data_IF_489034872800
#
_entry.id   IF_489034872800
#
_cell.length_a   1.000
_cell.length_b   1.000
_cell.length_c   1.000
_cell.angle_alpha   90.00
_cell.angle_beta   90.00
_cell.angle_gamma   90.00
#
_symmetry.space_group_name_H-M   'P 1'
#
loop_
_entity.id
_entity.type
_entity.pdbx_description
1 polymer ?
#
# COMPACT_ATOMS: atom_id res chain seq x y z
N UNK A 1 -29.69 7.92 11.46
CA UNK A 1 -29.13 8.30 10.50
C UNK A 1 -28.14 6.83 10.22
N UNK A 2 -27.67 6.38 8.55
CA UNK A 2 -26.86 5.41 8.60
C UNK A 2 -25.26 5.56 9.07
N UNK A 3 -24.56 4.78 9.70
CA UNK A 3 -23.09 5.18 9.83
C UNK A 3 -22.03 5.21 8.76
N UNK A 4 -22.26 4.84 7.62
CA UNK A 4 -21.97 4.93 6.67
C UNK A 4 -22.05 6.67 6.10
N UNK A 5 -22.88 7.26 6.13
CA UNK A 5 -22.64 8.87 6.70
C UNK A 5 -21.97 8.99 7.36
N UNK A 6 -21.77 9.19 8.22
CA UNK A 6 -20.72 9.31 9.28
C UNK A 6 -19.67 9.11 8.86
N UNK A 7 -18.93 8.10 8.99
CA UNK A 7 -17.85 7.83 8.21
C UNK A 7 -17.46 8.53 6.23
N UNK A 8 -18.71 8.96 5.67
CA UNK A 8 -18.77 9.87 4.14
C UNK A 8 -17.82 11.34 4.96
N UNK A 9 -18.59 11.64 6.08
CA UNK A 9 -18.75 12.82 6.49
C UNK A 9 -17.39 13.17 6.96
N UNK A 10 -17.21 12.34 7.64
CA UNK A 10 -15.48 12.23 8.31
C UNK A 10 -14.62 11.67 7.27
N UNK A 11 -14.42 11.09 6.26
CA UNK A 11 -13.69 10.82 5.52
C UNK A 11 -13.24 12.42 4.23
N UNK A 12 -14.62 12.83 3.86
CA UNK A 12 -14.34 14.14 2.79
C UNK A 12 -14.52 15.51 3.55
N UNK A 13 -14.05 15.02 5.10
CA UNK A 13 -13.83 16.60 6.04
C UNK A 13 -15.00 17.35 6.04
N UNK A 14 -16.29 17.36 5.68
CA UNK A 14 -17.54 17.93 6.09
C UNK A 14 -17.55 18.72 6.80
N UNK A 15 -17.01 18.16 7.97
CA UNK A 15 -17.18 19.02 9.17
C UNK A 15 -15.79 20.08 9.34
N UNK A 16 -15.14 20.32 8.25
CA UNK A 16 -14.13 21.71 8.35
C UNK A 16 -14.25 22.66 8.27
N UNK A 17 -15.19 23.22 8.43
CA UNK A 17 -16.44 24.63 8.59
C UNK A 17 -16.81 24.55 10.05
N UNK A 18 -16.77 23.31 10.41
CA UNK A 18 -17.45 23.67 12.09
C UNK A 18 -16.62 23.25 13.25
N UNK A 19 -16.33 24.03 14.27
CA UNK A 19 -15.35 23.70 15.34
C UNK A 19 -15.74 22.68 16.21
N UNK A 20 -14.53 21.89 16.07
CA UNK A 20 -14.31 20.23 16.30
C UNK A 20 -14.10 20.31 17.86
N UNK A 21 -14.91 19.40 19.42
CA UNK A 21 -14.55 19.39 20.47
C UNK A 21 -14.78 18.52 20.84
N UNK A 22 -14.12 18.13 22.04
CA UNK A 22 -13.93 16.84 22.91
C UNK A 22 -15.44 16.87 23.52
N UNK A 23 -15.55 15.48 24.33
CA UNK A 23 -17.39 15.65 24.93
C UNK A 23 -17.17 16.44 26.26
N UNK A 24 -15.64 16.42 26.73
CA UNK A 24 -15.27 17.16 27.67
C UNK A 24 -15.45 18.74 27.70
N UNK A 25 -15.15 18.76 26.41
CA UNK A 25 -15.18 20.79 25.84
C UNK A 25 -14.19 20.78 25.54
N UNK A 26 -12.81 20.43 25.49
CA UNK A 26 -11.31 20.74 24.62
C UNK A 26 -11.48 20.79 23.12
N UNK A 27 -11.02 21.71 22.49
CA UNK A 27 -10.78 22.15 20.96
C UNK A 27 -10.27 20.82 20.53
N UNK A 28 -10.39 20.00 19.48
CA UNK A 28 -9.95 19.64 18.88
C UNK A 28 -9.61 19.80 16.95
N UNK A 29 -7.93 20.20 16.59
CA UNK A 29 -8.15 20.20 15.18
C UNK A 29 -7.87 18.80 14.85
N UNK A 30 -8.52 18.61 13.43
CA UNK A 30 -8.44 17.43 13.12
C UNK A 30 -7.56 17.70 11.73
N UNK A 31 -5.59 17.01 11.95
CA UNK A 31 -4.60 16.96 10.84
C UNK A 31 -4.82 16.65 9.82
N UNK A 32 -5.31 15.21 9.88
CA UNK A 32 -5.49 14.05 9.17
C UNK A 32 -6.15 13.08 9.56
N UNK A 33 -7.43 12.70 8.80
CA UNK A 33 -8.60 11.89 9.07
C UNK A 33 -7.98 10.44 9.51
N UNK A 34 -6.75 10.01 8.62
CA UNK A 34 -6.06 8.81 8.53
C UNK A 34 -6.84 8.03 7.26
N UNK A 35 -6.10 7.08 7.34
CA UNK A 35 -6.62 5.68 6.21
C UNK A 35 -7.73 5.06 6.29
N UNK A 36 -8.72 4.92 5.60
CA UNK A 36 -9.80 3.89 5.58
C UNK A 36 -9.22 2.20 5.86
N UNK A 37 -9.14 1.85 7.22
CA UNK A 37 -9.73 0.22 7.22
C UNK A 37 -10.70 -0.61 6.86
N UNK A 38 -10.30 -1.27 5.88
CA UNK A 38 -11.36 -2.60 4.87
C UNK A 38 -11.03 -3.79 5.94
N UNK A 39 -9.70 -3.73 6.62
CA UNK A 39 -9.34 -5.88 7.66
C UNK A 39 -10.22 -5.21 8.98
N UNK A 40 -10.26 -6.50 9.38
CA UNK A 40 -10.66 -6.02 10.73
C UNK A 40 -9.27 -4.81 12.08
N UNK A 41 -10.35 -4.36 12.68
CA UNK A 41 -9.60 -3.42 13.49
C UNK A 41 -9.99 -2.40 13.34
N UNK A 42 -9.93 -1.28 13.91
CA UNK A 42 -10.89 0.43 13.92
C UNK A 42 -10.20 1.22 12.30
N UNK A 43 -11.84 1.68 12.35
CA UNK A 43 -11.87 1.99 11.06
C UNK A 43 -11.27 3.32 9.99
N UNK A 44 -10.32 3.74 10.57
CA UNK A 44 -9.07 4.58 10.16
C UNK A 44 -7.82 4.20 10.98
N UNK A 45 -6.82 4.72 10.19
CA UNK A 45 -5.09 3.96 10.33
C UNK A 45 -5.16 5.65 10.70
N UNK A 46 -3.63 5.87 11.17
CA UNK A 46 -2.30 6.71 11.35
C UNK A 46 -3.28 8.14 11.05
N UNK A 47 -4.45 8.05 11.41
CA UNK A 47 -5.35 10.03 11.61
C UNK A 47 -4.36 10.57 12.31
N UNK A 48 -4.03 12.01 12.42
CA UNK A 48 -3.25 12.58 13.09
C UNK A 48 -4.26 13.86 13.86
N UNK A 49 -4.32 14.18 15.12
CA UNK A 49 -5.23 15.35 15.91
C UNK A 49 -4.65 15.92 16.89
N UNK A 50 -4.65 17.32 17.25
CA UNK A 50 -4.22 17.64 18.28
C UNK A 50 -5.49 18.23 18.95
N UNK A 51 -4.89 18.37 20.53
CA UNK A 51 -5.62 18.79 21.74
C UNK A 51 -5.34 18.87 23.06
N UNK A 52 -5.56 20.34 23.07
CA UNK A 52 -4.35 21.03 24.03
C UNK A 52 -3.54 21.41 23.47
N UNK A 53 -2.85 21.63 22.22
CA UNK A 53 -1.12 21.98 21.67
C UNK A 53 -0.56 20.54 21.96
N UNK A 54 -0.94 19.18 21.96
CA UNK A 54 -0.41 18.10 22.00
C UNK A 54 -1.09 16.92 21.01
N UNK A 55 0.05 16.94 19.83
CA UNK A 55 -0.63 15.84 18.35
C UNK A 55 -0.27 14.63 19.18
N UNK A 56 -1.54 14.12 18.42
CA UNK A 56 -1.49 12.24 18.68
C UNK A 56 -1.21 12.08 17.24
N UNK A 57 -1.50 10.82 17.22
CA UNK A 57 -0.92 10.32 15.65
C UNK A 57 -1.89 8.70 16.59
N UNK A 58 -2.57 7.81 15.86
CA UNK A 58 -3.19 6.70 15.97
C UNK A 58 -4.35 6.55 15.08
N UNK A 59 -5.45 5.58 15.82
CA UNK A 59 -6.43 5.07 14.90
C UNK A 59 -7.68 6.23 15.35
N UNK A 60 -8.72 5.94 14.36
CA UNK A 60 -10.20 6.63 14.68
C UNK A 60 -11.21 5.38 14.54
N UNK A 61 -12.19 5.45 15.56
CA UNK A 61 -13.27 4.65 15.20
C UNK A 61 -14.31 5.46 15.36
N UNK A 62 -15.57 4.60 14.30
CA UNK A 62 -16.91 5.73 14.36
C UNK A 62 -17.97 5.04 14.43
N UNK A 63 -18.72 5.62 15.23
CA UNK A 63 -20.22 4.91 15.36
C UNK A 63 -21.33 5.97 15.93
N UNK A 64 -22.66 5.13 15.56
CA UNK A 64 -23.91 6.15 15.73
C UNK A 64 -23.74 6.82 17.26
N UNK A 65 -23.43 6.16 18.05
CA UNK A 65 -24.10 5.90 19.35
C UNK A 65 -22.63 5.40 20.16
N UNK A 66 -22.27 6.48 21.27
CA UNK A 66 -20.74 5.90 22.24
C UNK A 66 -21.20 4.64 22.68
N UNK A 67 -22.26 4.14 22.83
CA UNK A 67 -22.48 2.93 23.86
C UNK A 67 -22.24 1.83 22.38
N UNK A 68 -22.62 1.91 21.58
CA UNK A 68 -21.63 1.03 20.30
C UNK A 68 -20.42 0.24 20.26
N UNK A 69 -19.90 1.10 21.28
CA UNK A 69 -18.27 0.67 21.49
C UNK A 69 -18.46 -0.77 22.58
N UNK A 70 -19.49 -0.83 23.38
CA UNK A 70 -20.05 -1.92 23.96
C UNK A 70 -20.50 -3.13 23.43
N UNK A 71 -21.43 -2.73 22.51
CA UNK A 71 -21.86 -3.75 21.81
C UNK A 71 -21.03 -4.51 20.72
N UNK A 72 -20.27 -3.66 20.20
CA UNK A 72 -18.55 -4.01 19.11
C UNK A 72 -17.93 -5.06 19.58
N UNK A 73 -17.95 -5.07 21.19
CA UNK A 73 -16.87 -5.60 22.34
C UNK A 73 -15.25 -5.01 22.14
N UNK A 74 -15.53 -3.92 21.73
CA UNK A 74 -13.95 -2.99 20.99
C UNK A 74 -13.28 -2.42 22.79
N UNK A 75 -14.03 -2.53 24.09
CA UNK A 75 -13.78 -2.13 25.50
C UNK A 75 -12.88 -3.78 25.65
N UNK A 76 -13.09 -4.79 25.29
CA UNK A 76 -12.42 -6.39 25.81
C UNK A 76 -11.49 -6.65 24.18
N UNK A 77 -10.98 -5.63 23.35
CA UNK A 77 -10.17 -6.16 21.91
C UNK A 77 -9.03 -5.00 22.06
N UNK A 78 -7.86 -5.77 22.69
CA UNK A 78 -6.45 -5.06 22.21
C UNK A 78 -6.32 -4.42 20.98
N UNK A 79 -6.64 -5.07 19.66
CA UNK A 79 -7.26 -4.10 18.64
C UNK A 79 -6.97 -2.86 18.54
N UNK A 80 -8.11 -2.23 19.71
CA UNK A 80 -8.90 -0.85 19.82
C UNK A 80 -7.99 0.04 20.92
N UNK A 81 -6.60 -0.79 21.30
CA UNK A 81 -6.21 0.20 22.40
C UNK A 81 -5.22 1.19 21.97
N UNK A 82 -5.22 1.11 20.51
CA UNK A 82 -4.47 2.30 19.60
C UNK A 82 -5.31 3.60 19.18
N UNK A 83 -7.11 3.77 19.80
CA UNK A 83 -7.89 4.58 18.89
C UNK A 83 -7.50 5.38 19.86
N UNK A 84 -7.03 6.65 19.55
CA UNK A 84 -6.95 8.51 19.82
C UNK A 84 -7.78 8.74 20.06
N UNK A 85 -9.01 8.93 19.39
CA UNK A 85 -10.39 9.70 19.00
C UNK A 85 -11.71 8.30 18.64
N UNK A 86 -12.74 8.45 19.34
CA UNK A 86 -13.81 7.36 18.63
C UNK A 86 -14.61 8.86 18.66
N UNK A 87 -15.19 8.59 17.44
CA UNK A 87 -15.67 9.91 16.60
C UNK A 87 -17.23 9.41 16.47
N UNK A 88 -18.45 10.18 17.21
CA UNK A 88 -19.63 9.64 17.40
C UNK A 88 -20.59 10.66 17.12
N UNK A 89 -22.11 10.43 16.01
CA UNK A 89 -23.12 11.20 16.26
C UNK A 89 -23.61 11.62 17.97
N UNK A 90 -23.76 10.93 18.75
CA UNK A 90 -24.34 10.58 19.80
C UNK A 90 -23.88 10.52 21.20
N UNK A 91 -23.26 11.30 21.94
CA UNK A 91 -22.51 10.86 23.06
C UNK A 91 -23.21 10.40 24.01
N UNK A 92 -23.65 9.48 23.65
CA UNK A 92 -24.59 8.97 25.36
C UNK A 92 -23.96 8.12 26.46
N UNK A 93 -22.50 7.75 26.31
CA UNK A 93 -21.88 6.93 27.44
C UNK A 93 -20.30 7.18 27.36
N UNK A 94 -19.52 7.84 28.49
CA UNK A 94 -17.88 7.33 28.55
C UNK A 94 -17.92 5.93 27.89
N UNK A 95 -16.87 5.59 27.11
CA UNK A 95 -16.24 4.41 26.97
C UNK A 95 -14.99 4.17 27.38
N UNK A 96 -14.42 2.86 27.62
CA UNK A 96 -13.10 2.78 28.13
C UNK A 96 -12.18 1.46 27.02
N UNK A 97 -11.01 1.24 27.13
CA UNK A 97 -10.28 0.73 26.21
C UNK A 97 -10.62 -0.69 27.02
N UNK A 98 -9.18 -1.93 26.09
CA UNK A 98 -9.73 -2.96 27.37
C UNK A 98 -8.53 -2.52 28.54
N UNK A 99 -7.60 -1.82 28.56
CA UNK A 99 -6.80 -0.94 29.84
C UNK A 99 -7.59 -0.63 30.94
N UNK A 100 -8.86 -0.19 30.71
CA UNK A 100 -9.44 0.48 31.44
C UNK A 100 -9.32 2.00 30.96
N UNK A 101 -8.76 2.63 30.24
CA UNK A 101 -8.57 3.85 30.40
C UNK A 101 -9.67 4.81 29.04
N UNK A 102 -10.33 5.67 29.85
CA UNK A 102 -11.57 6.52 29.15
C UNK A 102 -10.90 6.92 27.67
N UNK A 103 -11.31 6.78 26.61
CA UNK A 103 -11.19 6.81 25.20
C UNK A 103 -11.64 8.46 25.10
N UNK A 104 -10.58 9.23 24.72
CA UNK A 104 -11.41 10.66 24.17
C UNK A 104 -12.62 10.76 22.87
N UNK A 105 -13.51 11.02 22.87
CA UNK A 105 -14.79 11.18 22.11
C UNK A 105 -15.08 12.42 21.57
N UNK A 106 -15.47 12.45 20.36
CA UNK A 106 -15.75 13.81 19.84
C UNK A 106 -17.53 13.79 19.27
N UNK A 107 -18.14 14.10 19.77
CA UNK A 107 -19.79 14.42 19.09
C UNK A 107 -19.64 15.10 17.45
N UNK A 108 -19.27 14.77 16.62
CA UNK A 108 -19.22 15.33 15.46
C UNK A 108 -19.66 16.28 14.81
N UNK A 109 -19.06 17.36 14.67
CA UNK A 109 -20.11 18.90 14.20
C UNK A 109 -19.88 19.09 12.86
N UNK A 110 -20.78 18.59 11.60
CA UNK A 110 -21.38 18.98 10.44
C UNK A 110 -22.98 19.91 9.75
N UNK A 111 -22.71 19.68 8.80
CA UNK A 111 -24.09 20.73 8.23
C UNK A 111 -25.55 19.54 8.39
N UNK A 112 -27.01 19.85 8.97
CA UNK A 112 -27.49 19.44 9.48
C UNK A 112 -29.12 19.84 8.59
N UNK A 113 -28.56 20.40 7.50
CA UNK A 113 -29.41 20.29 6.21
C UNK A 113 -30.01 18.99 5.92
N UNK A 114 -31.39 18.77 6.38
CA UNK A 114 -32.02 17.20 5.57
C UNK A 114 -31.78 17.26 4.25
N UNK A 115 -32.33 17.89 3.38
CA UNK A 115 -31.79 17.26 1.71
C UNK A 115 -30.40 17.60 1.48
N UNK A 116 -29.77 18.45 2.30
CA UNK A 116 -27.54 18.61 1.71
C UNK A 116 -27.47 16.71 2.69
N UNK A 117 -28.07 16.35 3.90
CA UNK A 117 -27.53 15.08 4.27
C UNK A 117 -28.19 13.73 3.37
N UNK A 118 -29.60 14.13 3.22
CA UNK A 118 -29.76 13.11 2.12
C UNK A 118 -28.90 12.89 1.11
N UNK A 119 -29.35 14.19 -0.01
CA UNK A 119 -27.95 13.53 -1.15
C UNK A 119 -26.54 13.20 -0.75
N UNK A 120 -25.80 13.90 0.14
CA UNK A 120 -24.63 12.79 0.87
C UNK A 120 -24.65 11.56 0.79
N UNK A 121 -25.96 11.24 1.71
CA UNK A 121 -26.23 9.89 1.89
C UNK A 121 -25.83 8.74 0.49
N UNK A 122 -27.03 9.11 -0.46
CA UNK A 122 -27.24 9.20 -1.85
C UNK A 122 -25.86 8.68 -2.11
N UNK A 123 -24.60 9.66 -2.17
CA UNK A 123 -23.35 9.92 -2.97
C UNK A 123 -22.19 8.83 -2.11
N UNK A 124 -22.71 8.56 -0.30
CA UNK A 124 -22.13 7.29 0.40
C UNK A 124 -22.33 6.14 -0.30
N UNK A 125 -23.86 6.14 -0.18
CA UNK A 125 -24.16 4.75 -0.69
C UNK A 125 -23.95 3.97 -2.13
N UNK A 126 -23.82 5.17 -3.05
CA UNK A 126 -23.25 4.83 -4.29
C UNK A 126 -21.65 5.19 -4.41
N UNK A 127 -21.12 5.31 -3.50
CA UNK A 127 -19.23 5.01 -3.35
C UNK A 127 -19.19 4.18 -2.84
N UNK A 128 -20.39 3.28 -1.79
CA UNK A 128 -20.18 2.21 -1.03
C UNK A 128 -20.44 0.74 -2.29
N UNK A 129 -20.97 0.79 -3.12
CA UNK A 129 -22.10 0.10 -4.42
C UNK A 129 -20.13 0.41 -5.08
N UNK A 130 -19.56 -0.73 -6.02
CA UNK A 130 -19.04 -0.90 -6.69
C UNK A 130 -18.53 -0.52 -7.64
N UNK A 131 -19.46 0.23 -8.31
CA UNK A 131 -20.13 1.37 -9.70
C UNK A 131 -19.34 2.42 -9.11
N UNK A 132 -19.48 3.25 -7.68
CA UNK A 132 -19.38 5.04 -7.57
C UNK A 132 -18.13 5.12 -7.19
N UNK A 133 -17.48 4.29 -6.89
CA UNK A 133 -15.57 4.56 -6.08
C UNK A 133 -14.61 5.46 -7.15
N UNK A 134 -15.39 6.12 -8.43
CA UNK A 134 -15.22 6.30 -9.54
C UNK A 134 -15.71 7.77 -10.06
N UNK A 135 -15.37 8.57 -9.64
CA UNK A 135 -16.93 10.00 -9.52
C UNK A 135 -17.51 9.78 -11.10
N UNK A 136 -16.83 9.74 -12.37
CA UNK A 136 -16.92 9.58 -13.34
C UNK A 136 -17.35 8.25 -14.57
N UNK A 137 -17.50 7.57 -13.49
CA UNK A 137 -18.25 5.98 -13.61
C UNK A 137 -19.35 6.33 -15.16
N UNK A 138 -20.57 7.10 -14.82
CA UNK A 138 -21.79 7.29 -15.85
C UNK A 138 -20.53 7.71 -17.02
N UNK A 139 -19.83 8.79 -17.08
CA UNK A 139 -19.10 9.60 -18.48
C UNK A 139 -18.56 8.24 -18.80
N UNK A 140 -17.51 7.54 -18.37
CA UNK A 140 -16.75 6.29 -18.93
C UNK A 140 -17.49 5.22 -19.48
N UNK A 141 -18.43 5.24 -19.20
CA UNK A 141 -19.88 4.06 -19.31
C UNK A 141 -20.43 4.89 -20.91
N UNK A 142 -20.42 5.58 -20.85
CA UNK A 142 -21.10 6.16 -22.22
C UNK A 142 -19.78 6.57 -23.11
N UNK A 143 -18.70 6.75 -22.58
CA UNK A 143 -17.94 7.28 -23.61
C UNK A 143 -16.30 6.57 -22.87
N UNK A 144 -16.04 5.15 -23.09
CA UNK A 144 -14.62 4.52 -22.45
C UNK A 144 -13.49 4.94 -22.93
N UNK A 145 -13.29 6.24 -24.28
CA UNK A 145 -12.22 6.15 -24.89
C UNK A 145 -11.72 7.74 -23.92
N UNK A 146 -12.72 8.39 -22.86
CA UNK A 146 -11.79 9.34 -22.48
C UNK A 146 -10.51 8.73 -21.57
N UNK A 147 -10.32 7.90 -21.15
CA UNK A 147 -8.61 7.23 -20.86
C UNK A 147 -8.02 7.22 -22.04
N UNK A 148 -7.12 8.15 -22.61
CA UNK A 148 -6.73 7.73 -23.78
C UNK A 148 -5.30 7.05 -23.53
N UNK A 149 -4.33 6.49 -24.75
CA UNK A 149 -3.59 5.65 -24.78
C UNK A 149 -2.33 6.39 -24.22
N UNK A 150 -2.19 8.13 -24.18
CA UNK A 150 -1.70 8.46 -24.21
C UNK A 150 -1.70 8.85 -22.73
N UNK A 151 -2.64 9.19 -21.88
CA UNK A 151 -2.52 9.19 -20.75
C UNK A 151 -2.17 8.24 -19.99
N UNK A 152 -2.89 6.79 -20.85
CA UNK A 152 -2.74 5.68 -19.54
C UNK A 152 -0.92 5.64 -19.92
N UNK A 153 0.07 6.29 -20.43
CA UNK A 153 1.37 6.11 -20.67
C UNK A 153 1.90 6.68 -19.92
N UNK A 154 1.19 8.09 -19.60
CA UNK A 154 1.31 9.60 -19.12
C UNK A 154 1.17 9.08 -17.11
N UNK A 155 0.46 8.11 -17.11
CA UNK A 155 -0.12 7.86 -15.66
C UNK A 155 1.15 6.61 -15.00
N UNK A 156 1.15 5.98 -16.20
CA UNK A 156 2.35 4.71 -16.18
C UNK A 156 3.63 5.29 -15.48
N UNK A 157 4.43 6.13 -16.71
CA UNK A 157 5.39 7.16 -15.89
C UNK A 157 5.10 7.79 -14.60
N UNK A 158 3.94 8.61 -14.20
CA UNK A 158 4.23 8.81 -13.13
C UNK A 158 3.77 7.97 -11.51
N UNK A 159 3.70 6.66 -11.94
CA UNK A 159 3.54 5.74 -11.31
C UNK A 159 5.07 5.34 -11.05
N UNK A 160 6.04 4.83 -12.19
CA UNK A 160 7.06 4.67 -11.33
C UNK A 160 8.18 5.68 -11.11
N UNK A 161 7.83 7.13 -11.40
CA UNK A 161 8.54 8.18 -10.58
C UNK A 161 8.20 7.98 -9.34
N UNK A 162 6.93 7.72 -8.87
CA UNK A 162 6.28 7.56 -7.37
C UNK A 162 7.38 6.10 -6.64
N UNK A 163 7.65 5.10 -7.49
CA UNK A 163 7.83 4.14 -7.29
C UNK A 163 9.86 4.64 -6.62
N UNK A 164 9.71 5.45 -7.97
CA UNK A 164 11.48 5.83 -7.75
C UNK A 164 11.93 6.61 -6.98
N UNK A 165 10.79 7.41 -6.35
CA UNK A 165 11.05 8.58 -5.21
C UNK A 165 10.97 7.49 -3.96
N UNK A 166 10.47 6.49 -3.49
CA UNK A 166 10.41 5.17 -2.69
C UNK A 166 12.02 4.64 -2.74
N UNK A 167 12.37 4.39 -3.94
CA UNK A 167 13.46 3.53 -4.22
C UNK A 167 15.01 4.52 -3.39
N UNK A 168 14.73 5.94 -3.94
CA UNK A 168 15.37 6.99 -3.30
C UNK A 168 15.83 7.01 -2.08
N UNK A 169 14.73 7.06 -1.53
CA UNK A 169 14.72 7.47 0.49
C UNK A 169 15.31 5.43 0.72
N UNK A 170 14.98 4.73 -0.06
CA UNK A 170 15.69 3.72 0.80
C UNK A 170 17.17 3.65 0.43
N UNK A 171 17.41 4.25 -0.86
CA UNK A 171 18.87 4.38 -0.95
C UNK A 171 19.85 5.04 -0.23
N UNK A 172 19.26 6.66 0.14
CA UNK A 172 19.48 6.90 1.80
C UNK A 172 19.80 6.21 3.20
N UNK A 173 18.76 5.46 3.52
CA UNK A 173 18.58 4.45 4.16
C UNK A 173 19.86 3.22 4.07
N UNK A 174 20.28 2.91 3.00
CA UNK A 174 21.31 1.98 3.27
C UNK A 174 22.34 2.48 2.49
N UNK A 175 22.66 3.85 2.71
CA UNK A 175 23.86 4.53 2.31
C UNK A 175 24.69 4.01 0.49
N UNK A 176 23.08 4.14 0.04
CA UNK A 176 23.62 4.49 -1.43
C UNK A 176 23.86 2.95 -1.97
N UNK A 177 23.82 1.66 -1.02
CA UNK A 177 23.87 0.18 -1.65
C UNK A 177 22.43 0.19 -2.56
N UNK A 178 22.56 -0.29 -3.94
CA UNK A 178 21.83 -0.69 -4.36
C UNK A 178 21.37 -2.16 -4.11
N UNK A 179 22.23 -2.80 -4.07
CA UNK A 179 21.64 -4.10 -3.12
C UNK A 179 21.01 -4.50 -2.29
N UNK A 180 21.49 -3.74 -1.64
CA UNK A 180 21.00 -3.72 0.03
C UNK A 180 19.24 -3.09 -0.04
N UNK A 181 19.16 -2.17 -0.91
CA UNK A 181 18.14 -1.66 -1.06
C UNK A 181 17.29 -1.96 -2.00
N UNK A 182 17.54 -2.92 -2.90
CA UNK A 182 16.57 -4.05 -3.65
C UNK A 182 16.37 -5.06 -3.02
N UNK A 183 17.12 -5.54 -2.24
CA UNK A 183 16.94 -6.75 -1.14
C UNK A 183 16.21 -6.55 -0.03
N UNK A 184 16.25 -5.01 0.50
CA UNK A 184 14.40 -4.80 1.26
C UNK A 184 13.46 -5.18 0.43
N UNK A 185 14.04 -4.26 -0.66
CA UNK A 185 12.74 -4.24 -1.30
C UNK A 185 11.70 -5.49 -2.17
N UNK A 186 12.62 -6.42 -2.12
CA UNK A 186 12.35 -7.96 -2.98
C UNK A 186 11.54 -7.91 -1.60
N UNK A 187 12.26 -8.46 -0.35
CA UNK A 187 12.08 -9.35 0.57
C UNK A 187 10.27 -8.19 1.56
N UNK A 188 10.02 -7.20 0.98
CA UNK A 188 8.42 -6.54 1.31
C UNK A 188 7.70 -6.76 0.19
N UNK A 189 8.11 -7.16 -0.64
CA UNK A 189 7.54 -7.49 -1.98
C UNK A 189 7.02 -9.35 -2.23
N UNK A 190 7.75 -10.39 -1.57
CA UNK A 190 7.73 -11.07 -0.79
C UNK A 190 6.45 -11.22 -0.29
N UNK A 191 6.06 -10.80 0.69
CA UNK A 191 5.08 -10.76 1.63
C UNK A 191 3.55 -10.74 0.78
N UNK A 192 3.40 -10.14 -0.28
CA UNK A 192 2.57 -10.51 -1.25
C UNK A 192 1.27 -9.78 -1.40
N UNK A 193 1.39 -8.24 -0.47
CA UNK A 193 0.19 -7.09 0.35
C UNK A 193 0.21 -7.51 1.93
N UNK A 194 -0.89 -8.70 2.05
CA UNK A 194 -0.40 -9.03 3.29
C UNK A 194 0.26 -9.82 4.60
N UNK A 195 1.63 -9.51 4.41
CA UNK A 195 2.74 -9.49 4.96
C UNK A 195 4.01 -8.88 4.43
N UNK A 196 4.15 -8.15 3.71
CA UNK A 196 4.46 -7.26 3.46
C UNK A 196 5.72 -5.98 4.26
N UNK A 197 4.82 -5.82 5.22
CA UNK A 197 5.43 -5.37 6.46
C UNK A 197 6.66 -6.30 7.04
N UNK A 198 6.03 -7.44 7.81
CA UNK A 198 7.04 -8.14 8.63
C UNK A 198 7.83 -8.65 7.56
N UNK A 199 7.80 -9.04 6.13
CA UNK A 199 8.75 -9.59 5.36
C UNK A 199 9.84 -7.96 4.92
N UNK A 200 9.36 -6.90 5.24
CA UNK A 200 10.49 -5.74 5.40
C UNK A 200 11.39 -5.68 6.41
N UNK A 201 10.70 -5.55 7.46
CA UNK A 201 11.15 -5.56 8.64
C UNK A 201 12.20 -7.22 9.04
N UNK A 202 12.04 -8.06 8.37
CA UNK A 202 12.69 -8.82 8.22
C UNK A 202 14.02 -8.76 7.88
N UNK A 203 14.31 -8.17 6.47
CA UNK A 203 15.44 -7.93 5.67
C UNK A 203 16.07 -6.58 6.55
N UNK A 204 15.44 -5.77 6.93
CA UNK A 204 16.30 -4.66 7.73
C UNK A 204 16.90 -5.26 8.92
N UNK A 205 15.98 -6.44 9.84
CA UNK A 205 16.96 -7.01 10.94
C UNK A 205 17.83 -8.36 11.09
N UNK A 206 17.97 -9.08 9.12
CA UNK A 206 18.65 -9.54 9.09
C UNK A 206 19.53 -9.12 7.73
N UNK A 207 21.09 -8.55 8.04
CA UNK A 207 22.01 -7.65 7.43
C UNK A 207 22.16 -8.55 6.24
N UNK A 208 22.34 -8.26 4.71
CA UNK A 208 22.92 -9.02 3.53
C UNK A 208 23.96 -9.26 3.85
N UNK A 209 25.29 -8.94 4.43
CA UNK A 209 26.51 -9.18 4.48
C UNK A 209 26.34 -10.20 5.80
N UNK A 210 25.59 -10.72 5.89
CA UNK A 210 25.10 -11.69 7.24
C UNK A 210 24.78 -13.05 6.61
N UNK A 211 23.73 -12.85 5.51
CA UNK A 211 23.19 -13.37 4.29
C UNK A 211 24.19 -14.69 3.26
N UNK A 212 25.35 -13.51 3.00
CA UNK A 212 26.39 -13.64 1.55
C UNK A 212 27.39 -14.24 2.00
N UNK A 213 27.74 -14.31 3.48
CA UNK A 213 28.43 -15.40 3.86
C UNK A 213 28.32 -16.76 4.48
N UNK A 214 26.58 -16.90 4.13
CA UNK A 214 25.97 -18.26 3.87
C UNK A 214 25.67 -18.65 2.49
N UNK A 215 25.93 -17.96 1.65
CA UNK A 215 24.87 -17.92 0.33
C UNK A 215 24.75 -19.17 -0.23
N UNK A 216 26.25 -20.23 0.14
CA UNK A 216 26.41 -21.82 -0.76
C UNK A 216 25.54 -22.70 0.52
N UNK A 217 24.99 -22.45 1.09
CA UNK A 217 24.01 -23.02 1.68
C UNK A 217 22.83 -23.07 2.21
N UNK A 218 21.45 -23.42 1.41
CA UNK A 218 20.49 -23.04 1.44
C UNK A 218 19.45 -23.46 2.66
N UNK A 219 20.45 -24.47 3.85
CA UNK A 219 20.28 -24.83 4.96
C UNK A 219 20.39 -23.72 6.10
N UNK A 220 21.67 -23.11 6.07
CA UNK A 220 21.97 -22.07 6.52
C UNK A 220 21.15 -20.56 6.56
N UNK A 221 20.77 -20.26 4.95
CA UNK A 221 20.20 -19.26 4.76
C UNK A 221 18.41 -19.61 5.27
N UNK A 222 17.87 -20.86 5.23
CA UNK A 222 16.49 -20.88 5.57
C UNK A 222 16.65 -21.21 7.10
N UNK A 223 17.57 -21.15 7.81
CA UNK A 223 17.45 -21.27 9.20
C UNK A 223 17.68 -19.67 9.69
N UNK A 224 18.43 -18.76 9.07
CA UNK A 224 18.62 -17.45 10.03
C UNK A 224 17.71 -16.92 9.30
N UNK A 225 16.53 -16.92 7.82
CA UNK A 225 15.79 -15.96 8.15
C UNK A 225 14.40 -16.54 8.15
N UNK A 226 14.23 -17.78 8.79
CA UNK A 226 13.28 -18.18 9.76
C UNK A 226 13.28 -17.88 11.17
N UNK A 227 14.30 -17.90 11.35
CA UNK A 227 14.98 -17.18 12.58
C UNK A 227 14.72 -16.35 13.63
N UNK A 228 15.36 -15.35 12.10
CA UNK A 228 14.85 -13.82 12.34
C UNK A 228 13.33 -13.65 12.14
N UNK A 229 12.75 -14.33 11.74
CA UNK A 229 10.90 -13.98 11.34
C UNK A 229 10.21 -14.07 12.81
N UNK A 230 11.06 -14.83 13.50
CA UNK A 230 10.20 -14.62 15.05
C UNK A 230 8.98 -15.90 15.10
N UNK A 231 9.23 -16.42 14.29
CA UNK A 231 8.33 -17.78 13.80
C UNK A 231 8.66 -19.03 14.14
N UNK A 232 8.02 -19.80 15.22
CA UNK A 232 8.19 -21.11 15.50
C UNK A 232 8.91 -21.59 14.44
N UNK A 233 10.28 -22.59 14.67
CA UNK A 233 11.12 -23.40 13.96
C UNK A 233 10.39 -24.61 14.67
N UNK A 234 9.61 -25.54 13.48
CA UNK A 234 9.12 -27.20 14.10
C UNK A 234 10.66 -28.10 13.75
N UNK A 235 11.20 -27.47 12.74
CA UNK A 235 12.94 -28.09 12.37
C UNK A 235 13.42 -28.17 13.34
N UNK A 236 13.80 -28.65 14.33
CA UNK A 236 15.09 -29.12 15.38
C UNK A 236 16.16 -29.00 14.81
N UNK A 237 16.55 -29.18 13.72
CA UNK A 237 18.52 -29.07 12.72
C UNK A 237 18.23 -27.30 12.21
N UNK A 238 17.43 -27.12 12.06
CA UNK A 238 17.12 -25.50 11.71
C UNK A 238 16.81 -24.82 12.70
N UNK A 239 16.60 -25.04 14.36
CA UNK A 239 16.61 -24.53 15.32
C UNK A 239 18.26 -24.54 16.15
N UNK A 240 18.61 -25.35 15.96
CA UNK A 240 20.28 -25.41 16.22
C UNK A 240 21.09 -24.63 15.66
N UNK A 241 21.09 -24.38 14.09
CA UNK A 241 21.49 -23.93 13.17
C UNK A 241 21.45 -22.32 13.50
N UNK A 242 20.17 -22.05 13.77
CA UNK A 242 19.69 -20.81 14.26
C UNK A 242 20.14 -20.42 15.26
N UNK A 243 20.57 -20.51 16.39
CA UNK A 243 20.59 -20.59 17.41
C UNK A 243 22.44 -20.16 17.40
N UNK A 244 23.21 -21.02 16.74
CA UNK A 244 24.53 -21.10 17.03
C UNK A 244 24.27 -19.66 15.71
N UNK A 245 23.94 -19.42 14.85
CA UNK A 245 24.34 -18.56 13.88
C UNK A 245 23.86 -17.11 14.46
N UNK A 246 22.31 -17.17 15.01
CA UNK A 246 21.94 -15.73 15.94
C UNK A 246 23.06 -15.20 17.31
N UNK A 247 24.06 -16.61 17.55
CA UNK A 247 25.05 -16.34 18.56
C UNK A 247 25.87 -15.61 17.87
N UNK A 248 26.57 -16.01 16.83
CA UNK A 248 27.53 -15.51 15.93
C UNK A 248 27.64 -14.43 15.40
N UNK A 249 26.36 -13.71 15.25
CA UNK A 249 26.60 -12.71 13.98
C UNK A 249 25.34 -11.43 14.90
N UNK A 250 25.13 -11.98 16.90
CA UNK A 250 24.58 -10.94 17.44
C UNK A 250 22.80 -10.61 16.81
N UNK A 251 22.52 -11.38 15.86
CA UNK A 251 21.25 -11.20 15.39
C UNK A 251 19.84 -11.27 16.16
N UNK A 252 18.80 -10.59 16.22
CA UNK A 252 17.83 -10.10 16.64
C UNK A 252 16.80 -10.34 15.94
N UNK A 253 16.03 -11.49 16.39
CA UNK A 253 14.47 -11.51 16.18
C UNK A 253 13.84 -10.59 15.34
N UNK A 254 12.59 -10.43 14.54
CA UNK A 254 11.74 -9.64 14.78
C UNK A 254 10.63 -10.02 15.72
N UNK A 255 9.29 -9.24 15.67
CA UNK A 255 8.36 -9.57 16.58
C UNK A 255 7.33 -10.57 15.67
N UNK A 256 7.41 -12.09 15.81
CA UNK A 256 6.63 -12.87 15.40
C UNK A 256 5.19 -12.83 15.35
N UNK A 257 4.27 -12.00 16.32
CA UNK A 257 3.03 -11.35 15.97
C UNK A 257 2.86 -10.16 14.91
N UNK A 258 3.53 -9.64 14.36
CA UNK A 258 3.81 -9.03 12.89
C UNK A 258 2.95 -9.87 11.94
N UNK A 259 3.15 -11.08 11.86
CA UNK A 259 2.57 -11.64 11.02
C UNK A 259 1.32 -12.55 11.18
N UNK A 260 0.48 -11.83 9.89
CA UNK A 260 -0.83 -12.12 9.69
C UNK A 260 -0.52 -13.63 9.11
N UNK A 261 -1.27 -14.77 10.03
CA UNK A 261 -1.41 -16.54 9.69
C UNK A 261 -2.97 -16.53 9.24
N UNK A 262 -3.66 -16.12 9.89
CA UNK A 262 -5.08 -15.95 9.34
C UNK A 262 -5.60 -15.67 8.06
N UNK A 263 -6.84 -16.28 7.65
CA UNK A 263 -7.43 -16.13 6.29
C UNK A 263 -6.44 -15.83 5.30
N UNK A 264 -5.36 -16.96 5.59
CA UNK A 264 -3.91 -16.74 3.90
C UNK A 264 -3.91 -18.41 3.21
N UNK A 265 -4.27 -18.04 1.99
CA UNK A 265 -4.24 -19.29 0.95
C UNK A 265 -2.46 -20.02 1.60
N UNK A 266 -3.01 -21.30 1.49
CA UNK A 266 -1.71 -22.00 1.95
C UNK A 266 -0.67 -21.75 1.39
N UNK A 267 -0.44 -21.13 0.05
CA UNK A 267 0.84 -21.00 -1.13
C UNK A 267 1.30 -20.07 -0.67
N UNK A 268 0.57 -18.70 0.21
CA UNK A 268 1.11 -17.42 0.68
C UNK A 268 1.19 -17.67 2.47
N UNK A 269 1.47 -18.91 2.62
CA UNK A 269 2.24 -18.36 4.43
C UNK A 269 3.30 -18.57 4.41
N UNK A 270 3.56 -17.27 5.73
CA UNK A 270 4.54 -17.16 5.79
C UNK A 270 6.00 -17.94 5.82
N UNK A 271 5.95 -18.71 6.38
CA UNK A 271 7.31 -19.85 6.66
C UNK A 271 7.20 -20.48 5.46
N UNK A 272 6.52 -20.74 4.28
CA UNK A 272 6.65 -20.99 2.72
C UNK A 272 7.07 -20.04 1.83
N UNK A 273 6.60 -18.72 2.30
CA UNK A 273 7.42 -17.74 1.50
C UNK A 273 8.80 -17.03 2.04
N UNK A 274 9.10 -17.17 3.65
CA UNK A 274 10.24 -17.51 3.83
C UNK A 274 11.25 -18.14 3.23
N UNK A 275 10.97 -19.45 3.01
CA UNK A 275 11.62 -20.92 2.14
C UNK A 275 11.81 -20.34 0.94
N UNK A 276 10.91 -19.92 0.30
CA UNK A 276 10.98 -19.35 -1.30
C UNK A 276 11.73 -18.30 -1.04
N UNK A 277 12.03 -17.46 -0.07
CA UNK A 277 12.86 -15.90 -0.46
C UNK A 277 14.41 -16.80 0.16
N UNK A 278 15.22 -17.34 0.86
CA UNK A 278 15.81 -18.31 0.93
C UNK A 278 16.20 -18.97 -0.15
N UNK A 279 15.42 -19.99 -1.42
CA UNK A 279 15.99 -20.38 -2.19
C UNK A 279 16.52 -19.63 -3.46
N UNK A 280 15.38 -18.51 -3.26
CA UNK A 280 15.77 -17.13 -4.53
C UNK A 280 17.04 -16.75 -4.34
N UNK A 281 17.73 -16.11 -2.84
CA UNK A 281 19.13 -15.53 -2.21
C UNK A 281 19.97 -16.98 -2.69
N UNK A 282 20.15 -18.07 -2.32
CA UNK A 282 20.76 -19.29 -2.38
C UNK A 282 21.55 -19.57 -4.45
N UNK A 283 19.87 -19.19 -4.82
CA UNK A 283 20.35 -19.55 -6.24
C UNK A 283 20.74 -18.66 -7.17
N UNK A 284 20.62 -17.15 -6.68
CA UNK A 284 20.88 -15.81 -7.19
C UNK A 284 22.12 -15.27 -6.97
N UNK A 285 23.51 -15.48 -7.11
CA UNK A 285 24.44 -14.80 -6.92
C UNK A 285 24.13 -13.54 -7.72
N UNK A 286 24.84 -12.55 -7.03
CA UNK A 286 24.48 -11.24 -7.52
C UNK A 286 23.54 -10.74 -8.25
N UNK A 287 22.01 -11.25 -7.47
CA UNK A 287 20.42 -10.82 -8.26
C UNK A 287 20.80 -10.09 -8.44
N UNK A 288 20.71 -8.61 -7.89
CA UNK A 288 20.71 -7.28 -8.76
C UNK A 288 21.31 -6.81 -10.17
N UNK A 289 22.83 -7.49 -9.65
CA UNK A 289 23.45 -6.84 -10.72
C UNK A 289 23.05 -7.73 -12.25
N UNK A 290 22.44 -8.81 -12.44
CA UNK A 290 21.48 -9.93 -12.90
C UNK A 290 20.51 -9.23 -13.76
N UNK A 291 19.73 -8.88 -12.58
CA UNK A 291 17.97 -8.13 -12.87
C UNK A 291 18.72 -6.86 -13.81
N UNK A 292 19.59 -5.92 -13.36
CA UNK A 292 19.65 -4.37 -14.16
C UNK A 292 20.05 -5.22 -15.44
N UNK A 293 21.13 -5.94 -15.88
CA UNK A 293 21.90 -6.44 -17.06
C UNK A 293 20.59 -6.95 -18.17
N UNK A 294 19.38 -7.79 -17.42
CA UNK A 294 18.54 -8.51 -18.57
C UNK A 294 17.77 -7.43 -19.20
N UNK A 295 17.20 -7.66 -20.45
CA UNK A 295 16.21 -6.97 -21.15
C UNK A 295 15.31 -7.38 -21.54
N UNK A 296 15.10 -9.00 -21.41
CA UNK A 296 14.09 -10.03 -22.08
C UNK A 296 13.68 -9.92 -20.67
N UNK A 297 12.18 -10.27 -21.15
CA UNK A 297 11.18 -10.59 -19.45
C UNK A 297 10.77 -11.86 -19.01
N UNK A 298 11.17 -12.56 -20.65
CA UNK A 298 11.39 -14.35 -20.16
C UNK A 298 12.56 -14.61 -19.01
N UNK A 299 13.80 -13.78 -19.46
CA UNK A 299 15.11 -14.42 -19.16
C UNK A 299 14.46 -13.44 -17.26
N UNK A 300 14.06 -12.28 -17.18
CA UNK A 300 13.95 -11.84 -15.67
C UNK A 300 13.19 -12.79 -15.20
N UNK A 301 11.31 -13.31 -15.79
CA UNK A 301 10.77 -13.99 -14.98
C UNK A 301 11.61 -15.17 -14.48
N UNK A 302 12.50 -15.96 -15.19
CA UNK A 302 13.61 -16.89 -15.03
C UNK A 302 14.34 -17.24 -14.23
N UNK A 303 14.52 -15.87 -13.65
CA UNK A 303 15.64 -15.91 -12.08
C UNK A 303 14.99 -16.03 -10.79
N UNK A 304 13.22 -15.56 -11.36
CA UNK A 304 12.71 -15.87 -10.13
C UNK A 304 11.70 -17.27 -10.17
N UNK A 305 11.68 -18.46 -11.24
CA UNK A 305 11.20 -19.03 -11.37
C UNK A 305 11.62 -20.02 -10.17
N UNK A 306 10.47 -21.22 -9.32
CA UNK A 306 10.90 -21.97 -8.29
C UNK A 306 9.61 -22.76 -8.16
N UNK A 307 10.02 -23.98 -7.22
CA UNK A 307 9.40 -24.64 -6.94
C UNK A 307 8.13 -24.19 -6.11
N UNK A 308 7.17 -24.50 -6.73
CA UNK A 308 5.59 -23.75 -5.25
C UNK A 308 5.24 -22.30 -5.85
N UNK A 309 5.96 -21.24 -6.55
CA UNK A 309 6.03 -20.31 -7.18
C UNK A 309 5.02 -20.20 -8.28
N UNK A 310 3.85 -19.51 -8.31
CA UNK A 310 2.94 -19.31 -9.75
C UNK A 310 3.76 -18.29 -10.55
N UNK A 311 3.01 -18.34 -12.04
CA UNK A 311 3.64 -16.95 -12.82
C UNK A 311 2.94 -15.78 -12.23
N UNK A 312 1.87 -15.55 -11.61
CA UNK A 312 1.22 -14.32 -11.41
C UNK A 312 1.71 -13.73 -10.15
N UNK A 313 2.42 -14.85 -9.34
CA UNK A 313 3.38 -13.91 -7.90
C UNK A 313 4.93 -13.46 -8.65
N UNK A 314 5.27 -13.97 -9.65
CA UNK A 314 6.45 -13.65 -10.45
C UNK A 314 6.26 -12.65 -10.85
N UNK A 315 5.42 -12.28 -11.34
CA UNK A 315 4.65 -11.20 -12.17
C UNK A 315 4.39 -9.90 -11.13
N UNK A 316 3.97 -10.59 -10.18
CA UNK A 316 3.94 -9.54 -9.03
C UNK A 316 5.30 -8.88 -8.46
N UNK A 317 6.21 -9.28 -8.32
CA UNK A 317 7.40 -8.99 -8.39
C UNK A 317 8.29 -8.49 -9.50
N UNK A 318 8.50 -8.82 -10.77
CA UNK A 318 8.37 -7.83 -11.58
C UNK A 318 7.99 -6.54 -11.95
N UNK A 319 6.56 -6.44 -11.93
CA UNK A 319 6.04 -5.41 -11.80
C UNK A 319 6.19 -4.67 -10.24
N UNK A 320 6.83 -4.86 -9.48
CA UNK A 320 6.36 -3.89 -8.21
C UNK A 320 8.39 -3.82 -7.61
N UNK A 321 9.03 -4.73 -8.04
CA UNK A 321 10.36 -4.30 -7.56
C UNK A 321 11.40 -4.47 -8.75
N UNK A 322 11.46 -5.46 -9.49
CA UNK A 322 12.23 -5.82 -10.91
C UNK A 322 12.26 -4.49 -12.18
N UNK A 323 11.26 -4.04 -12.31
CA UNK A 323 11.04 -2.87 -13.28
C UNK A 323 11.44 -1.46 -12.81
N UNK A 324 10.43 -1.18 -11.20
CA UNK A 324 10.65 0.09 -10.94
C UNK A 324 12.21 -0.03 -10.80
N UNK A 325 13.13 -0.62 -10.30
CA UNK A 325 14.04 -0.67 -9.87
C UNK A 325 14.89 -0.50 -10.95
N UNK A 326 15.22 -1.23 -12.18
CA UNK A 326 15.76 -1.15 -13.56
C UNK A 326 15.43 0.47 -13.83
N UNK A 327 14.42 0.84 -13.65
CA UNK A 327 13.43 2.13 -13.99
C UNK A 327 14.61 3.32 -13.28
N UNK A 328 14.70 3.20 -11.92
CA UNK A 328 15.49 4.17 -10.82
C UNK A 328 16.53 4.02 -11.21
N UNK A 329 17.22 3.17 -11.33
CA UNK A 329 18.68 3.02 -11.68
C UNK A 329 18.73 3.58 -12.97
N UNK A 330 18.37 3.40 -13.78
CA UNK A 330 18.49 4.19 -14.85
C UNK A 330 18.83 5.62 -15.04
N UNK A 331 17.24 6.07 -13.87
CA UNK A 331 17.16 7.58 -14.14
C UNK A 331 18.02 8.08 -13.33
N UNK A 332 18.70 7.49 -11.78
CA UNK A 332 19.43 8.08 -11.44
C UNK A 332 21.15 7.94 -11.25
N UNK A 333 21.38 7.31 -12.28
CA UNK A 333 22.95 6.92 -12.86
C UNK A 333 22.88 7.59 -14.19
N UNK A 334 22.26 7.87 -14.86
CA UNK A 334 22.53 8.41 -16.30
C UNK A 334 22.28 9.59 -16.11
N UNK A 335 21.65 10.46 -14.53
CA UNK A 335 21.96 11.49 -14.78
C UNK A 335 23.41 12.85 -14.26
N UNK A 336 24.23 11.27 -13.91
CA UNK A 336 25.67 11.75 -13.76
C UNK A 336 26.35 11.94 -14.77
N UNK A 337 25.91 11.60 -16.13
CA UNK A 337 26.64 11.21 -17.35
C UNK A 337 26.07 11.94 -18.24
N UNK A 338 24.92 12.33 -18.17
CA UNK A 338 24.35 13.40 -19.28
C UNK A 338 23.89 14.69 -18.94
N UNK A 339 24.53 15.58 -18.83
CA UNK A 339 24.08 17.04 -18.89
C UNK A 339 23.90 17.74 -20.76
N UNK A 340 23.95 16.65 -21.57
CA UNK A 340 24.42 16.79 -23.11
C UNK A 340 23.47 16.08 -24.49
N UNK A 341 22.22 15.03 -23.82
CA UNK A 341 21.15 14.95 -24.81
C UNK A 341 19.90 14.35 -23.77
N UNK A 342 18.66 15.21 -23.92
CA UNK A 342 17.59 15.06 -23.09
C UNK A 342 16.72 14.23 -24.10
N UNK A 343 17.05 13.92 -25.16
CA UNK A 343 16.14 13.26 -26.96
C UNK A 343 16.42 11.94 -26.51
N UNK A 344 17.91 11.46 -26.08
CA UNK A 344 18.35 9.94 -25.97
C UNK A 344 17.72 9.83 -25.05
N UNK A 345 17.57 10.26 -23.92
CA UNK A 345 17.05 10.13 -22.10
C UNK A 345 15.88 9.53 -22.66
N UNK A 346 14.85 10.42 -23.40
CA UNK A 346 13.59 10.14 -23.53
C UNK A 346 13.50 8.69 -24.41
N UNK A 347 13.76 8.35 -25.36
CA UNK A 347 13.92 7.33 -26.11
C UNK A 347 14.00 6.42 -25.49
N UNK A 348 14.87 6.03 -24.46
CA UNK A 348 15.50 5.02 -23.54
C UNK A 348 14.70 5.07 -22.25
N UNK A 349 13.76 6.46 -21.89
CA UNK A 349 12.85 5.84 -21.23
C UNK A 349 11.70 5.02 -21.44
N UNK A 350 11.61 4.32 -22.48
CA UNK A 350 10.46 3.11 -23.40
C UNK A 350 10.27 1.93 -23.14
N UNK A 351 11.96 1.42 -22.46
CA UNK A 351 12.17 0.43 -22.47
C UNK A 351 11.55 -0.78 -21.42
N UNK A 352 11.52 -0.08 -19.85
CA UNK A 352 10.91 -0.51 -18.69
C UNK A 352 8.99 -0.54 -19.11
N UNK A 353 8.84 0.36 -20.13
CA UNK A 353 6.99 0.62 -20.50
C UNK A 353 6.86 -0.77 -20.74
N UNK A 354 8.08 -0.62 -21.65
CA UNK A 354 7.95 -1.69 -23.03
C UNK A 354 7.72 -3.58 -22.27
N UNK A 355 8.58 -3.02 -21.20
CA UNK A 355 8.72 -4.71 -20.27
C UNK A 355 7.25 -4.73 -19.66
N UNK A 356 6.48 -3.94 -19.11
CA UNK A 356 5.43 -3.83 -18.45
C UNK A 356 4.32 -4.26 -19.19
N UNK A 357 4.56 -3.70 -20.61
CA UNK A 357 3.64 -4.18 -21.84
C UNK A 357 3.59 -5.83 -21.78
N UNK A 358 4.60 -6.12 -21.65
CA UNK A 358 4.71 -7.96 -21.95
C UNK A 358 4.35 -8.79 -21.11
N UNK A 359 3.95 -8.31 -20.08
CA UNK A 359 3.43 -9.00 -18.52
C UNK A 359 2.01 -9.15 -18.28
N UNK A 360 1.43 -10.19 -18.05
CA UNK A 360 -0.16 -10.63 -17.99
C UNK A 360 -0.41 -9.06 -17.13
N UNK A 361 -2.15 -9.00 -17.50
CA UNK A 361 -2.66 -7.38 -16.40
C UNK A 361 -2.76 -8.02 -15.12
N UNK A 362 -2.98 -7.46 -14.49
CA UNK A 362 -3.13 -7.63 -12.53
C UNK A 362 -4.99 -7.95 -12.14
N UNK A 363 -4.96 -8.61 -11.69
CA UNK A 363 -6.24 -9.07 -11.08
C UNK A 363 -6.27 -8.81 -9.97
N UNK A 364 -7.05 -7.41 -9.57
CA UNK A 364 -7.84 -7.22 -8.03
C UNK A 364 -9.06 -6.27 -8.55
N UNK A 365 -9.63 -5.48 -7.30
CA UNK A 365 -11.13 -5.15 -6.77
C UNK A 365 -10.42 -3.79 -7.88
N UNK A 366 -9.92 -2.93 -8.38
CA UNK A 366 -9.76 -1.86 -9.04
C UNK A 366 -9.53 -1.92 -10.25
N UNK A 367 -8.79 -3.16 -10.88
CA UNK A 367 -9.51 -3.31 -12.05
C UNK A 367 -10.23 -3.97 -12.59
N UNK A 368 -11.07 -4.78 -11.77
CA UNK A 368 -12.29 -5.76 -12.31
C UNK A 368 -13.41 -4.41 -12.25
N UNK A 369 -12.81 -2.82 -11.31
CA UNK A 369 -14.19 -2.15 -11.16
C UNK A 369 -13.74 -1.19 -12.88
N UNK A 370 -12.43 -0.93 -13.53
CA UNK A 370 -12.05 -0.56 -14.46
C UNK A 370 -12.78 -1.22 -15.64
N UNK A 371 -12.31 -2.43 -15.56
CA UNK A 371 -13.20 -3.45 -16.85
C UNK A 371 -14.98 -3.36 -16.61
N UNK A 372 -15.49 -3.33 -15.74
CA UNK A 372 -16.72 -2.72 -16.05
C UNK A 372 -17.14 -1.65 -16.09
N UNK A 373 -16.41 -0.40 -15.98
CA UNK A 373 -16.42 0.56 -17.09
C UNK A 373 -15.73 0.87 -18.53
N UNK A 374 -15.90 -0.34 -18.91
CA UNK A 374 -15.47 -0.20 -20.72
C UNK A 374 -14.24 -0.12 -20.68
N UNK A 375 -13.21 -0.55 -19.46
CA UNK A 375 -12.18 -0.33 -20.17
C UNK A 375 -11.05 -1.26 -20.31
N UNK A 376 -10.49 -1.49 -21.50
CA UNK A 376 -9.54 -2.57 -21.91
C UNK A 376 -7.81 -2.47 -20.98
N UNK A 377 -8.09 -3.66 -20.39
CA UNK A 377 -6.85 -4.44 -19.41
C UNK A 377 -6.36 -4.95 -20.03
N UNK A 378 -5.58 -5.29 -21.02
CA UNK A 378 -4.59 -5.77 -21.89
C UNK A 378 -3.14 -6.41 -21.20
N UNK A 379 -2.39 -5.65 -20.28
CA UNK A 379 -1.11 -5.92 -19.98
C UNK A 379 -1.07 -5.39 -18.61
N UNK A 380 0.01 -5.41 -18.17
CA UNK A 380 0.38 -4.69 -16.58
C UNK A 380 0.44 -3.40 -16.79
N UNK A 381 0.98 -3.25 -17.94
CA UNK A 381 1.27 -1.52 -18.08
C UNK A 381 -0.53 -0.81 -17.85
N UNK A 382 -1.00 -1.52 -18.64
CA UNK A 382 -2.48 -0.82 -18.61
C UNK A 382 -3.10 -0.69 -16.97
N UNK A 383 -2.41 -1.77 -16.36
CA UNK A 383 -2.98 -1.89 -14.76
C UNK A 383 -2.24 -0.77 -14.11
N UNK A 384 -1.20 -0.91 -14.37
CA UNK A 384 -0.60 -0.35 -13.49
C UNK A 384 -0.78 1.34 -13.68
N UNK A 385 -1.40 1.80 -14.85
CA UNK A 385 -1.58 3.18 -15.09
C UNK A 385 -3.13 3.45 -14.56
N UNK A 386 -4.16 2.52 -14.51
CA UNK A 386 -5.42 2.52 -14.12
C UNK A 386 -5.30 2.33 -12.45
N UNK A 387 -4.42 1.72 -11.69
CA UNK A 387 -4.32 1.68 -10.18
C UNK A 387 -3.76 3.13 -9.75
N UNK A 388 -2.48 3.77 -10.86
CA UNK A 388 -2.15 4.93 -10.58
C UNK A 388 -3.52 6.45 -10.50
N UNK A 389 -3.86 6.01 -11.43
CA UNK A 389 -5.32 6.97 -11.64
C UNK A 389 -6.40 7.08 -10.65
N UNK A 390 -6.51 5.68 -10.19
CA UNK A 390 -7.39 5.34 -8.78
C UNK A 390 -7.32 6.22 -7.91
N UNK A 391 -5.36 5.58 -7.06
CA UNK A 391 -4.80 5.86 -5.94
C UNK A 391 -4.32 7.18 -6.08
N UNK A 392 -3.83 8.19 -6.86
CA UNK A 392 -3.94 9.05 -6.93
C UNK A 392 -4.76 10.36 -7.42
N UNK A 393 -5.75 10.17 -7.95
CA UNK A 393 -6.80 11.10 -8.21
C UNK A 393 -8.17 10.80 -7.75
N UNK A 394 -8.80 9.60 -8.64
CA UNK A 394 -10.07 9.04 -8.14
C UNK A 394 -10.25 8.95 -6.83
N UNK A 395 -9.57 8.42 -5.85
CA UNK A 395 -9.07 8.09 -4.11
C UNK A 395 -9.03 9.85 -3.47
N UNK A 396 -8.82 10.39 -3.86
CA UNK A 396 -8.37 12.15 -3.69
C UNK A 396 -9.44 12.93 -4.23
N UNK A 397 -10.27 12.88 -5.09
CA UNK A 397 -11.51 13.13 -6.01
C UNK A 397 -10.52 14.52 -6.81
N UNK A 398 -9.39 14.17 -7.11
CA UNK A 398 -8.55 15.24 -7.83
C UNK A 398 -8.99 15.02 -9.21
N UNK A 399 -10.57 15.62 -9.37
CA UNK A 399 -11.06 15.72 -11.02
C UNK A 399 -10.03 16.73 -11.47
N UNK A 400 -10.13 17.53 -10.87
CA UNK A 400 -9.75 18.94 -11.86
C UNK A 400 -7.77 18.61 -12.51
N UNK A 401 -7.54 17.98 -11.79
CA UNK A 401 -6.23 17.84 -12.11
C UNK A 401 -5.86 16.42 -12.95
N UNK A 402 -7.38 16.04 -13.38
CA UNK A 402 -7.50 14.24 -14.28
C UNK A 402 -7.97 14.70 -16.10
N UNK A 403 -7.08 14.14 -16.46
CA UNK A 403 -7.43 14.43 -18.08
C UNK A 403 -9.05 13.81 -18.09
N UNK A 404 -9.15 13.28 -17.56
CA UNK A 404 -10.76 13.06 -18.49
C UNK A 404 -11.72 13.80 -17.15
N UNK A 405 -11.26 14.35 -16.03
CA UNK A 405 -12.03 15.78 -15.29
C UNK A 405 -12.00 16.65 -15.81
N UNK A 406 -10.60 16.95 -16.71
CA UNK A 406 -11.34 18.02 -17.20
C UNK A 406 -11.72 18.01 -18.96
N UNK A 407 -11.62 16.98 -19.38
CA UNK A 407 -12.35 16.57 -20.56
C UNK A 407 -14.06 16.80 -20.47
N UNK A 408 -14.54 16.21 -18.88
CA UNK A 408 -15.66 16.37 -18.87
C UNK A 408 -16.42 17.72 -18.74
N UNK A 409 -15.68 18.50 -17.64
CA UNK A 409 -15.93 19.80 -17.47
C UNK A 409 -15.35 20.77 -18.39
N UNK A 410 -14.84 20.75 -19.16
CA UNK A 410 -14.09 21.76 -20.30
C UNK A 410 -14.80 21.22 -21.68
N UNK A 411 -14.43 20.11 -22.27
CA UNK A 411 -14.99 19.79 -23.56
C UNK A 411 -16.50 20.49 -24.16
N UNK A 412 -17.65 20.68 -22.85
CA UNK A 412 -18.74 20.54 -23.32
C UNK A 412 -19.21 22.24 -22.51
N UNK A 413 -17.96 22.67 -22.44
CA UNK A 413 -18.11 24.64 -22.79
C UNK A 413 -17.38 24.82 -23.97
N UNK A 414 -17.57 24.90 -25.07
CA UNK A 414 -17.28 25.77 -26.10
C UNK A 414 -17.64 27.58 -25.31
N UNK A 415 -16.83 27.92 -24.86
CA UNK A 415 -16.21 29.02 -24.73
C UNK A 415 -16.42 29.51 -25.54
N UNK A 416 -17.39 30.58 -26.76
CA UNK A 416 -16.75 31.16 -27.82
C UNK A 416 -15.24 32.62 -27.25
N UNK A 417 -14.57 32.01 -28.18
CA UNK A 417 -13.16 33.19 -28.05
C UNK A 417 -13.87 34.15 -28.93
#
# INVERSE_FOLDING_TARGET
MPEILLHYIWEHCLWANFPQQTTDGRPIEIISVGEHNRDAGPDYSHARIRIDGCEWVGNVEIHIHSSDWYHHKHNSDPAYDNVILHVVRDADKQVFNSRGEALTQCALQYPQDKDYLTSLLTDAMRMDSAESRIGCARQLLDDPLLITDGWRRMLLRKRLQCKQASITRLLEITHGSWEHAFYISLARNFGFHTNSVPFEELAIATPLSCLRKHCDSLFQLTAILLGQSGLPIRDEALAREYDFLRTKFSLEPIDGSLWKLGRIRPQNAPERRIRQFANLLHRSEFLFSRVIELTDIRALAELFAQEGMSSASIDILLINTVIPYKYAYRMLTTRSVAAENEERSAHRAFGELELMEQIAPEDNTIIRQWRMLGQQVRNAADTQALLHLYQNYCQHHECVNCEVGYRIFFANNTFPL
#
